data_IF_498122127450
#
_entry.id   IF_498122127450
#
_cell.length_a   1.000
_cell.length_b   1.000
_cell.length_c   1.000
_cell.angle_alpha   90.00
_cell.angle_beta   90.00
_cell.angle_gamma   90.00
#
_symmetry.space_group_name_H-M   'P 1'
#
loop_
_entity.id
_entity.type
_entity.pdbx_description
1 polymer ?
#
# COMPACT_ATOMS: atom_id res chain seq x y z
N UNK A 1 10.87 -19.44 -28.71
CA UNK A 1 9.51 -19.85 -28.37
C UNK A 1 8.46 -18.85 -27.75
N UNK A 2 7.39 -18.85 -28.22
CA UNK A 2 6.15 -18.03 -27.35
C UNK A 2 5.51 -18.54 -26.15
N UNK A 3 6.29 -18.33 -24.92
CA UNK A 3 6.11 -18.81 -23.70
C UNK A 3 4.35 -18.58 -23.24
N UNK A 4 4.03 -17.42 -24.07
CA UNK A 4 2.38 -17.38 -23.81
C UNK A 4 1.62 -17.24 -25.37
N UNK A 5 0.50 -18.55 -25.08
CA UNK A 5 -0.67 -18.47 -25.86
C UNK A 5 -1.18 -17.54 -25.92
N UNK A 6 -2.54 -17.59 -27.00
CA UNK A 6 -3.39 -16.84 -26.35
C UNK A 6 -3.98 -17.03 -25.67
N UNK A 7 -4.24 -15.78 -24.60
CA UNK A 7 -4.72 -16.79 -22.83
C UNK A 7 -6.21 -15.98 -22.97
N UNK A 8 -7.27 -16.44 -22.81
CA UNK A 8 -8.66 -16.01 -22.87
C UNK A 8 -9.22 -15.98 -21.27
N UNK A 9 -8.51 -14.54 -21.08
CA UNK A 9 -9.10 -13.91 -19.49
C UNK A 9 -9.73 -13.27 -19.78
N UNK A 10 -10.84 -13.06 -18.94
CA UNK A 10 -11.96 -11.86 -18.93
C UNK A 10 -12.33 -10.93 -17.82
N UNK A 11 -10.95 -10.20 -17.80
CA UNK A 11 -10.90 -9.10 -17.20
C UNK A 11 -12.22 -8.10 -16.62
N UNK A 12 -12.64 -8.01 -17.99
CA UNK A 12 -14.17 -7.20 -17.76
C UNK A 12 -15.48 -7.40 -17.26
N UNK A 13 -14.87 -9.11 -16.93
CA UNK A 13 -16.26 -9.36 -16.01
C UNK A 13 -15.62 -9.83 -14.33
N UNK A 14 -14.57 -9.61 -14.28
CA UNK A 14 -13.94 -9.16 -12.94
C UNK A 14 -13.56 -8.03 -12.52
N UNK A 15 -13.86 -7.08 -12.77
CA UNK A 15 -13.99 -5.65 -12.65
C UNK A 15 -14.31 -5.98 -11.47
N UNK A 16 -15.37 -5.92 -11.08
CA UNK A 16 -16.47 -5.78 -9.97
C UNK A 16 -15.77 -6.55 -8.58
N UNK A 17 -15.19 -7.48 -8.78
CA UNK A 17 -14.56 -8.05 -7.85
C UNK A 17 -13.04 -7.46 -7.29
N UNK A 18 -12.53 -7.24 -8.41
CA UNK A 18 -11.43 -6.28 -8.70
C UNK A 18 -11.53 -5.01 -7.57
N UNK A 19 -12.41 -4.40 -7.93
CA UNK A 19 -12.55 -2.98 -7.09
C UNK A 19 -13.56 -3.19 -6.21
N UNK A 20 -13.81 -4.62 -5.29
CA UNK A 20 -14.37 -4.76 -3.97
C UNK A 20 -13.17 -5.28 -3.19
N UNK A 21 -12.76 -6.08 -3.83
CA UNK A 21 -10.97 -6.01 -3.07
C UNK A 21 -10.32 -4.79 -2.81
N UNK A 22 -9.65 -4.14 -4.00
CA UNK A 22 -9.06 -2.37 -3.82
C UNK A 22 -9.52 -2.03 -2.69
N UNK A 23 -11.17 -1.89 -2.83
CA UNK A 23 -11.63 -0.95 -1.84
C UNK A 23 -11.37 -1.42 -0.55
N UNK A 24 -11.73 -2.33 -0.32
CA UNK A 24 -11.70 -3.56 0.89
C UNK A 24 -10.04 -3.36 1.93
N UNK A 25 -9.25 -3.51 0.86
CA UNK A 25 -8.03 -3.27 1.66
C UNK A 25 -7.70 -1.58 1.36
N UNK A 26 -7.76 -1.07 0.61
CA UNK A 26 -7.85 1.03 0.79
C UNK A 26 -8.76 1.00 2.68
N UNK A 27 -9.39 0.95 2.64
CA UNK A 27 -10.34 1.23 3.99
C UNK A 27 -9.90 0.25 4.97
N UNK A 28 -9.35 -1.01 5.09
CA UNK A 28 -8.52 -1.42 5.71
C UNK A 28 -7.62 -0.31 6.37
N UNK A 29 -6.95 -0.52 5.47
CA UNK A 29 -5.14 0.49 5.48
C UNK A 29 -5.61 2.05 6.34
N UNK A 30 -6.88 2.53 5.84
CA UNK A 30 -7.50 3.62 6.57
C UNK A 30 -7.93 3.45 8.12
N UNK A 31 -8.28 2.23 8.22
CA UNK A 31 -9.03 2.16 9.64
C UNK A 31 -7.88 1.54 10.20
N UNK A 32 -7.04 1.11 9.43
CA UNK A 32 -5.36 1.02 10.50
C UNK A 32 -4.44 2.33 10.93
N UNK A 33 -4.51 3.04 9.54
CA UNK A 33 -4.48 4.32 10.18
C UNK A 33 -4.69 5.34 11.44
N UNK A 34 -6.13 5.12 11.33
CA UNK A 34 -7.03 5.63 12.70
C UNK A 34 -6.66 5.01 13.54
N UNK A 35 -6.89 4.14 13.83
CA UNK A 35 -6.52 2.97 15.18
C UNK A 35 -5.29 3.49 15.82
N UNK A 36 -4.26 3.60 14.80
CA UNK A 36 -2.58 3.48 15.39
C UNK A 36 -2.63 5.00 15.51
N UNK A 37 -3.36 5.82 15.69
CA UNK A 37 -2.75 7.40 15.93
C UNK A 37 -2.08 7.90 14.47
N UNK A 38 -2.37 7.66 13.66
CA UNK A 38 -1.97 8.26 12.56
C UNK A 38 -0.60 7.41 11.80
N UNK A 39 -0.06 8.22 10.79
CA UNK A 39 0.97 7.79 10.54
C UNK A 39 2.37 8.13 11.43
N UNK A 40 3.26 7.40 11.62
CA UNK A 40 4.82 7.80 12.61
C UNK A 40 5.29 9.00 11.83
N UNK A 41 4.62 9.99 11.95
CA UNK A 41 5.47 11.60 11.94
C UNK A 41 6.98 11.40 12.53
N UNK A 42 7.68 11.90 10.95
CA UNK A 42 9.31 11.99 11.74
C UNK A 42 9.81 13.13 12.38
N UNK A 43 11.32 13.70 12.53
CA UNK A 43 11.43 14.85 13.09
C UNK A 43 10.90 15.85 12.10
N UNK A 44 10.95 15.84 10.66
CA UNK A 44 10.50 16.74 9.70
C UNK A 44 9.28 17.47 9.86
N UNK A 45 8.09 16.85 10.48
CA UNK A 45 7.01 16.90 10.90
C UNK A 45 6.51 17.19 12.68
N UNK A 46 7.65 16.52 13.28
CA UNK A 46 7.31 16.68 14.88
C UNK A 46 8.23 17.43 15.68
N UNK A 47 9.29 18.20 14.76
CA UNK A 47 10.62 18.60 15.35
C UNK A 47 11.09 17.64 15.82
N UNK A 48 12.55 18.05 16.27
CA UNK A 48 13.73 17.34 17.30
C UNK A 48 14.89 17.39 16.74
N UNK A 49 15.81 16.23 16.85
CA UNK A 49 17.20 16.39 16.70
C UNK A 49 17.42 15.55 16.23
N UNK A 50 18.24 15.15 14.72
CA UNK A 50 18.88 13.93 14.24
C UNK A 50 20.00 13.55 14.97
N UNK A 51 20.40 13.01 15.65
CA UNK A 51 22.02 12.26 15.29
C UNK A 51 22.07 10.70 14.73
N UNK A 52 23.15 11.29 13.56
CA UNK A 52 23.99 10.22 12.30
C UNK A 52 25.08 10.38 12.94
N UNK A 53 25.25 8.92 13.54
CA UNK A 53 26.43 8.34 13.77
C UNK A 53 27.40 7.36 13.04
N UNK A 54 28.20 7.78 12.27
CA UNK A 54 28.88 6.42 11.44
C UNK A 54 29.99 6.02 12.04
N UNK A 55 29.82 4.67 12.33
CA UNK A 55 30.88 3.43 12.59
C UNK A 55 32.07 2.89 11.37
N UNK A 56 32.79 2.87 12.14
CA UNK A 56 34.06 2.66 11.15
C UNK A 56 34.36 0.85 11.40
#
# INVERSE_FOLDING_TARGET
MRFLSETKIDFLGARRFGFIISGALLLAGLISLFLQDGPKLGIDFTGGTKVMVKFD
#
